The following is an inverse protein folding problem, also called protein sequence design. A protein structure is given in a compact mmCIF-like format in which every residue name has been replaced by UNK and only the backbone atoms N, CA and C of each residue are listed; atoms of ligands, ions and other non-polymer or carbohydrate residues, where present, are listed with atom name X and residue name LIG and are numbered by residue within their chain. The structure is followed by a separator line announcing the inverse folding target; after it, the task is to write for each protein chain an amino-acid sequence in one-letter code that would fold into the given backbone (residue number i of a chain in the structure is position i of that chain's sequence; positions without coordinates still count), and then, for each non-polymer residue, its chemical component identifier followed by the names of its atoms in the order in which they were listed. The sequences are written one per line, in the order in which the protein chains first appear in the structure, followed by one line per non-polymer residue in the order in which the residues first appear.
data_IF_140617064432
#
_entry.id   IF_140617064432
#
_cell.length_a   1.000
_cell.length_b   1.000
_cell.length_c   1.000
_cell.angle_alpha   90.00
_cell.angle_beta   90.00
_cell.angle_gamma   90.00
#
_symmetry.space_group_name_H-M   'P 1'
#
loop_
_entity.id
_entity.type
_entity.pdbx_description
1 polymer ?
#
# COMPACT_ATOMS: atom_id res chain seq x y z
N UNK A 1 15.86 8.08 -15.49
CA UNK A 1 16.14 6.35 -15.30
C UNK A 1 16.15 5.96 -14.12
N UNK A 2 14.69 5.65 -13.79
CA UNK A 2 14.61 4.73 -12.15
C UNK A 2 15.29 3.88 -11.82
N UNK A 3 16.50 4.25 -10.93
CA UNK A 3 16.85 2.70 -10.66
C UNK A 3 16.63 2.00 -9.30
N UNK A 4 15.46 1.27 -9.61
CA UNK A 4 15.00 0.33 -8.57
C UNK A 4 15.94 -0.95 -7.48
N UNK A 5 16.08 -0.40 -6.74
CA UNK A 5 17.59 -1.68 -6.42
C UNK A 5 16.62 -3.04 -5.99
N UNK A 6 15.61 -2.88 -5.75
CA UNK A 6 14.86 -4.08 -5.17
C UNK A 6 13.82 -5.17 -6.12
N UNK A 7 14.47 -6.22 -6.39
CA UNK A 7 13.84 -7.22 -7.16
C UNK A 7 12.26 -7.62 -6.74
N UNK A 8 11.68 -7.63 -6.00
CA UNK A 8 10.60 -7.31 -5.41
C UNK A 8 9.45 -6.23 -6.02
N UNK A 9 10.04 -5.00 -6.47
CA UNK A 9 9.64 -3.72 -6.76
C UNK A 9 9.37 -3.91 -7.87
N UNK A 10 10.71 -4.42 -9.11
CA UNK A 10 11.32 -4.95 -9.96
C UNK A 10 9.47 -5.82 -10.81
N UNK A 11 9.31 -6.90 -9.96
CA UNK A 11 8.30 -7.77 -10.41
C UNK A 11 7.19 -7.81 -9.77
N UNK A 12 6.76 -6.93 -9.02
CA UNK A 12 5.32 -6.89 -8.88
C UNK A 12 4.97 -5.35 -8.18
N UNK A 13 5.84 -4.66 -8.00
CA UNK A 13 5.26 -3.48 -7.54
C UNK A 13 4.85 -2.80 -8.54
N UNK A 14 6.25 -2.98 -9.83
CA UNK A 14 5.63 -1.98 -11.41
C UNK A 14 4.95 -2.32 -11.73
N UNK A 15 3.82 -3.69 -11.51
CA UNK A 15 2.61 -3.44 -12.03
C UNK A 15 1.49 -2.19 -12.06
N UNK A 16 1.82 -1.63 -11.03
CA UNK A 16 1.26 -0.45 -10.80
C UNK A 16 1.13 0.69 -11.98
N UNK A 17 2.56 0.85 -12.27
CA UNK A 17 2.68 1.82 -13.22
C UNK A 17 2.31 0.97 -14.37
N UNK A 18 2.47 -0.30 -14.94
CA UNK A 18 1.74 -0.53 -16.08
C UNK A 18 0.39 -0.26 -16.37
N UNK A 19 -0.63 -0.04 -14.87
CA UNK A 19 -1.93 -0.37 -14.89
C UNK A 19 -2.35 1.09 -14.57
N UNK A 20 -1.52 1.97 -14.23
CA UNK A 20 -1.81 3.56 -14.82
C UNK A 20 -1.49 3.87 -16.05
N UNK A 21 -0.67 3.57 -16.79
CA UNK A 21 -0.54 3.74 -18.57
C UNK A 21 -1.52 3.03 -18.72
N UNK A 22 -2.47 2.31 -18.29
CA UNK A 22 -3.25 1.86 -19.46
C UNK A 22 -4.53 2.96 -19.02
N UNK A 23 -5.29 2.96 -17.90
CA UNK A 23 -5.80 3.74 -17.20
C UNK A 23 -5.72 4.85 -18.30
N UNK A 24 -4.57 5.67 -18.40
CA UNK A 24 -4.68 6.88 -18.85
C UNK A 24 -4.70 6.43 -20.48
N UNK A 25 -3.93 5.09 -21.03
CA UNK A 25 -4.22 5.42 -22.75
C UNK A 25 -5.82 4.97 -23.03
N UNK A 26 -6.27 4.43 -22.24
CA UNK A 26 -7.77 3.72 -22.33
C UNK A 26 -8.80 4.75 -22.02
N UNK A 27 -8.61 6.23 -21.51
CA UNK A 27 -9.33 7.02 -20.88
C UNK A 27 -10.10 6.96 -19.37
N UNK A 28 -9.61 5.71 -18.99
CA UNK A 28 -10.96 5.26 -18.19
C UNK A 28 -11.87 6.24 -16.85
N UNK A 29 -11.19 7.47 -16.77
CA UNK A 29 -10.43 8.49 -15.72
C UNK A 29 -10.36 9.53 -16.18
N UNK A 30 -10.82 10.12 -16.91
CA UNK A 30 -10.44 11.50 -17.46
C UNK A 30 -10.30 12.47 -16.19
N UNK A 31 -9.61 13.93 -16.25
CA UNK A 31 -9.45 14.76 -15.64
C UNK A 31 -8.40 14.20 -14.03
N UNK A 32 -7.99 13.20 -13.73
CA UNK A 32 -7.87 12.59 -12.86
C UNK A 32 -5.82 12.43 -12.85
N UNK A 33 -4.85 13.06 -12.23
CA UNK A 33 -3.58 12.47 -12.54
C UNK A 33 -3.21 12.26 -11.33
N UNK A 34 -2.43 10.98 -11.98
CA UNK A 34 -1.54 9.46 -11.22
C UNK A 34 -0.39 9.89 -10.64
N UNK A 35 0.35 9.88 -9.67
CA UNK A 35 1.37 10.45 -8.89
C UNK A 35 1.70 8.81 -7.91
N UNK A 36 2.88 8.69 -7.45
CA UNK A 36 3.31 7.65 -6.98
C UNK A 36 4.11 7.83 -6.29
N UNK A 37 4.21 8.02 -5.33
CA UNK A 37 5.80 7.93 -3.61
C UNK A 37 5.54 6.38 -3.61
N UNK A 38 7.02 5.95 -3.33
CA UNK A 38 7.76 4.88 -3.31
C UNK A 38 8.88 4.95 -1.97
N UNK A 39 8.05 3.87 -1.07
CA UNK A 39 9.15 4.05 -0.03
C UNK A 39 9.24 2.26 0.59
N UNK A 40 10.45 2.18 1.08
CA UNK A 40 10.66 0.93 1.35
C UNK A 40 10.91 0.70 2.73
N UNK A 41 10.10 -0.47 3.44
CA UNK A 41 10.11 -0.40 4.95
C UNK A 41 11.10 -1.83 5.17
N UNK A 42 11.89 -2.47 4.04
CA UNK A 42 12.40 -3.78 4.04
C UNK A 42 11.50 -4.63 4.86
N UNK A 43 10.41 -4.72 5.49
CA UNK A 43 9.60 -5.66 6.34
C UNK A 43 9.85 -5.57 7.37
N UNK A 44 10.77 -4.52 8.01
CA UNK A 44 10.35 -4.07 9.52
C UNK A 44 9.61 -2.97 9.79
N UNK A 45 8.49 -3.26 10.78
CA UNK A 45 7.49 -3.63 11.37
C UNK A 45 7.87 -1.87 11.79
N UNK A 46 8.94 -0.86 12.23
CA UNK A 46 9.12 0.32 12.83
C UNK A 46 9.17 0.98 12.01
N UNK A 47 10.43 0.82 11.02
CA UNK A 47 10.08 1.21 9.61
C UNK A 47 8.92 1.99 8.43
N UNK A 48 7.76 0.81 8.36
CA UNK A 48 6.81 0.50 8.00
C UNK A 48 5.87 1.41 8.64
N UNK A 49 5.98 1.94 10.05
CA UNK A 49 4.79 2.60 10.83
C UNK A 49 5.35 3.68 11.01
N UNK A 50 6.59 4.28 10.76
CA UNK A 50 6.71 5.66 10.69
C UNK A 50 6.84 6.14 9.29
N UNK A 51 7.19 5.53 8.20
CA UNK A 51 7.10 5.86 6.47
C UNK A 51 5.87 5.76 6.19
N UNK A 52 4.74 4.99 7.18
CA UNK A 52 3.35 4.95 6.96
C UNK A 52 2.82 6.37 7.47
N UNK A 53 3.13 6.89 8.09
CA UNK A 53 2.87 8.16 8.62
C UNK A 53 3.72 9.18 7.61
N UNK A 54 4.51 9.16 7.85
CA UNK A 54 5.72 9.90 6.44
C UNK A 54 5.07 10.35 4.99
N UNK A 55 4.09 9.12 4.67
CA UNK A 55 2.96 9.06 3.71
C UNK A 55 1.85 9.66 3.69
N UNK A 56 2.08 10.00 4.75
CA UNK A 56 0.09 10.08 5.36
C UNK A 56 0.50 11.96 5.56
N UNK A 57 1.37 12.31 6.48
CA UNK A 57 1.56 13.47 6.76
C UNK A 57 2.54 14.91 5.91
N UNK A 58 3.14 13.83 5.38
CA UNK A 58 4.45 15.04 4.67
C UNK A 58 4.09 14.78 3.20
N UNK A 59 4.12 13.82 2.65
CA UNK A 59 3.47 13.45 1.34
C UNK A 59 1.89 13.47 1.08
N UNK A 60 1.14 13.77 2.11
CA UNK A 60 -0.20 13.66 2.10
C UNK A 60 -0.68 12.65 0.91
N UNK A 61 -0.65 11.47 0.89
CA UNK A 61 -1.12 10.23 0.19
C UNK A 61 -2.52 10.60 0.33
N UNK A 62 -3.57 9.99 -1.22
CA UNK A 62 -4.56 9.78 -0.65
C UNK A 62 -5.26 8.46 -0.89
N UNK A 63 -4.31 7.73 -0.86
CA UNK A 63 -4.17 6.43 -0.51
C UNK A 63 -2.63 5.26 -0.90
N UNK A 64 -2.55 4.51 0.35
CA UNK A 64 -1.55 3.43 0.55
C UNK A 64 -1.63 2.31 0.08
N UNK A 65 -0.75 2.15 -1.00
CA UNK A 65 -0.23 0.61 -1.62
C UNK A 65 0.64 -0.28 -1.08
N UNK A 66 -0.17 -1.37 -0.19
CA UNK A 66 1.30 -1.91 0.59
C UNK A 66 0.85 -1.74 1.85
N UNK A 67 1.71 -2.32 3.34
CA UNK A 67 2.70 -3.03 3.03
C UNK A 67 2.51 -4.15 2.71
N UNK A 68 3.50 -4.97 1.87
CA UNK A 68 3.51 -6.18 1.40
C UNK A 68 3.91 -7.66 2.47
N UNK A 69 4.35 -7.12 3.87
CA UNK A 69 4.51 -8.27 5.07
C UNK A 69 3.30 -8.31 5.89
N UNK A 70 2.99 -9.35 6.24
CA UNK A 70 1.90 -9.32 7.56
C UNK A 70 2.28 -7.99 9.05
N UNK A 71 3.24 -7.98 9.42
CA UNK A 71 3.68 -7.27 10.49
C UNK A 71 3.66 -5.67 10.33
N UNK A 72 4.68 -5.21 9.22
CA UNK A 72 4.40 -3.98 8.68
C UNK A 72 3.22 -3.73 8.38
N UNK A 73 1.95 -4.41 7.43
CA UNK A 73 1.06 -4.38 7.02
C UNK A 73 0.47 -3.99 8.39
N UNK A 74 0.11 -5.05 9.24
CA UNK A 74 -0.95 -4.63 10.90
C UNK A 74 -0.59 -2.92 11.24
N UNK A 75 0.87 -2.90 11.54
CA UNK A 75 1.39 -1.71 11.95
C UNK A 75 0.85 -0.30 11.07
N UNK A 76 0.79 -0.19 9.70
CA UNK A 76 0.42 0.80 8.41
C UNK A 76 -0.86 0.81 8.72
N UNK A 77 -1.14 -0.37 8.80
CA UNK A 77 -2.89 -0.33 8.92
C UNK A 77 -3.54 0.60 10.08
N UNK A 78 -3.34 -0.04 11.35
CA UNK A 78 -4.06 0.92 12.14
C UNK A 78 -3.24 2.51 12.44
N UNK A 79 -2.21 2.91 11.50
CA UNK A 79 -2.01 4.49 11.15
C UNK A 79 -2.81 4.87 10.13
N UNK A 80 -3.30 3.91 8.72
CA UNK A 80 -4.33 4.43 7.97
C UNK A 80 -5.43 4.89 8.88
N UNK A 81 -6.01 3.72 9.52
CA UNK A 81 -7.48 3.95 10.10
C UNK A 81 -7.57 5.46 11.14
N UNK A 82 -6.29 5.91 11.38
CA UNK A 82 -6.18 7.10 12.67
C UNK A 82 -6.17 8.08 11.68
N UNK A 83 -5.48 8.50 10.58
CA UNK A 83 -5.54 8.81 9.77
C UNK A 83 -7.02 9.40 8.37
N UNK A 84 -7.74 8.44 8.85
CA UNK A 84 -8.56 7.87 8.16
C UNK A 84 -8.56 7.93 6.46
N UNK A 85 -7.18 7.23 5.82
CA UNK A 85 -6.87 6.95 4.63
C UNK A 85 -6.94 5.84 4.20
N UNK A 86 -7.44 5.30 2.88
CA UNK A 86 -7.16 4.22 2.47
C UNK A 86 -6.53 3.35 2.23
N UNK A 87 -6.02 2.18 3.02
CA UNK A 87 -4.78 1.02 2.60
C UNK A 87 -5.16 -0.23 2.24
N UNK A 88 -4.43 -0.62 0.76
CA UNK A 88 -4.78 -1.60 0.30
C UNK A 88 -3.35 -2.52 0.38
N UNK A 89 -3.52 -3.35 1.27
CA UNK A 89 -2.56 -4.63 1.49
C UNK A 89 -2.02 -6.19 0.30
N UNK A 90 -1.36 -6.10 0.09
CA UNK A 90 -1.06 -6.95 -0.82
C UNK A 90 0.03 -8.24 -0.89
N UNK A 91 0.42 -9.15 -1.59
CA UNK A 91 1.93 -9.98 -1.02
C UNK A 91 1.14 -10.93 -0.45
N UNK A 92 2.66 -10.83 0.74
CA UNK A 92 2.40 -11.44 1.99
C UNK A 92 1.71 -11.27 3.08
N UNK A 93 1.02 -10.18 2.92
CA UNK A 93 0.12 -10.13 3.81
C UNK A 93 -1.23 -10.62 3.96
N UNK A 94 -1.10 -12.24 5.12
CA UNK A 94 -1.86 -13.11 4.63
C UNK A 94 -2.09 -13.37 5.89
N UNK A 95 -1.97 -12.69 7.23
CA UNK A 95 -2.17 -12.36 8.64
C UNK A 95 -3.74 -12.63 8.64
N UNK A 96 -4.70 -13.16 9.52
CA UNK A 96 -5.87 -13.15 9.83
C UNK A 96 -6.38 -11.90 10.52
N UNK A 97 -5.62 -11.22 10.96
CA UNK A 97 -5.76 -10.32 11.96
C UNK A 97 -6.27 -8.81 11.43
N UNK A 98 -5.53 -8.72 9.65
CA UNK A 98 -5.94 -8.06 9.31
C UNK A 98 -7.36 -7.99 8.73
N UNK A 99 -7.84 -9.03 8.77
CA UNK A 99 -9.68 -9.05 8.18
C UNK A 99 -10.37 -8.25 9.72
N UNK A 100 -9.83 -8.33 10.53
CA UNK A 100 -11.19 -7.41 11.26
C UNK A 100 -11.05 -5.77 11.01
N UNK A 101 -12.27 -6.02 10.75
CA UNK A 101 -12.52 -4.67 9.99
C UNK A 101 -12.97 -3.77 11.30
N UNK A 102 -13.52 -3.84 12.50
CA UNK A 102 -13.43 -3.01 13.71
C UNK A 102 -12.30 -2.54 13.49
N UNK A 103 -11.08 -3.63 13.78
CA UNK A 103 -10.01 -2.52 14.00
C UNK A 103 -8.69 -2.14 12.36
N UNK A 104 -10.07 -2.47 11.88
CA UNK A 104 -8.56 -2.16 10.31
C UNK A 104 -10.09 -1.45 9.39
N UNK A 105 -10.69 -0.28 9.67
CA UNK A 105 -12.13 -0.02 9.03
C UNK A 105 -11.57 1.05 8.03
N UNK A 106 -10.29 1.62 7.34
CA UNK A 106 -10.31 1.83 6.03
C UNK A 106 -8.81 0.57 5.15
N UNK A 107 -8.74 -0.70 6.02
CA UNK A 107 -7.91 -1.40 5.53
C UNK A 107 -8.91 -2.16 4.21
N UNK A 108 -7.83 -2.62 2.94
CA UNK A 108 -8.89 -3.31 2.08
C UNK A 108 -7.27 -5.13 1.83
N UNK A 109 -7.67 -6.01 2.27
CA UNK A 109 -6.96 -6.70 1.63
C UNK A 109 -7.37 -7.07 0.01
N UNK A 110 -5.72 -7.22 -0.56
CA UNK A 110 -5.89 -8.05 -1.96
C UNK A 110 -5.19 -9.39 -2.10
N UNK A 111 -4.38 -9.68 -0.90
CA UNK A 111 -3.47 -10.63 -1.00
C UNK A 111 -4.93 -11.90 -0.23
N UNK A 112 -4.15 -13.29 -0.39
CA UNK A 112 -5.19 -14.49 -0.02
C UNK A 112 -5.14 -14.37 1.40
N UNK A 113 -5.75 -14.51 2.57
CA UNK A 113 -5.86 -14.53 4.13
C UNK A 113 -7.13 -15.87 4.64
N UNK A 114 -6.93 -15.85 5.49
CA UNK A 114 -8.06 -16.77 6.24
C UNK A 114 -8.54 -16.27 6.74
N UNK A 115 -10.34 -16.23 6.70
CA UNK A 115 -11.10 -15.98 7.62
C UNK A 115 -11.06 -16.99 9.11
N UNK A 116 -11.02 -16.34 9.91
CA UNK A 116 -11.28 -16.85 10.95
C UNK A 116 -12.70 -16.53 11.90
#
# INVERSE_FOLDING_TARGET
MFSFPNLLFRTTASAVLIARDRIIQEQLLPGFDFNFTVLFDQCDEKTAAGLAVTLMRDYKVDAILGPTCSYPAIAAAINAAYYNIPILVWGLSTSSQLNDVERFPTGGIISVNSFR
#
